data_IF_052133912416
#
_entry.id   IF_052133912416
#
_cell.length_a   1.000
_cell.length_b   1.000
_cell.length_c   1.000
_cell.angle_alpha   90.00
_cell.angle_beta   90.00
_cell.angle_gamma   90.00
#
_symmetry.space_group_name_H-M   'P 1'
#
loop_
_entity.id
_entity.type
_entity.pdbx_description
1 polymer ?
#
# COMPACT_ATOMS: atom_id res chain seq x y z
N UNK A 1 -14.95 -7.75 -5.76
CA UNK A 1 -13.33 -8.07 -6.35
C UNK A 1 -12.70 -9.31 -5.57
N UNK A 2 -12.31 -9.93 -5.39
CA UNK A 2 -11.69 -11.27 -4.58
C UNK A 2 -10.65 -10.62 -4.67
N UNK A 3 -9.72 -10.28 -3.36
CA UNK A 3 -8.46 -10.33 -3.18
C UNK A 3 -7.86 -11.24 -3.04
N UNK A 4 -7.09 -11.37 -4.63
CA UNK A 4 -6.15 -12.43 -4.73
C UNK A 4 -4.77 -11.83 -3.43
N UNK A 5 -5.49 -12.79 -2.16
CA UNK A 5 -4.33 -12.83 -0.91
C UNK A 5 -3.43 -13.73 -1.66
N UNK A 6 -2.35 -13.07 -1.86
CA UNK A 6 -1.12 -14.10 -2.55
C UNK A 6 -0.10 -14.44 -0.74
N UNK A 7 -0.19 -15.37 -0.44
CA UNK A 7 0.34 -16.02 0.44
C UNK A 7 2.37 -15.82 0.42
N UNK A 8 2.75 -15.66 1.53
CA UNK A 8 4.27 -15.64 1.96
C UNK A 8 4.91 -16.71 1.34
N UNK A 9 5.78 -16.89 0.73
CA UNK A 9 6.67 -18.28 0.94
C UNK A 9 6.86 -19.39 1.45
N UNK A 10 7.11 -19.05 2.94
CA UNK A 10 7.36 -19.58 4.17
C UNK A 10 5.98 -19.90 4.99
N UNK A 11 4.83 -19.03 4.30
CA UNK A 11 3.69 -19.38 4.98
C UNK A 11 3.37 -20.73 4.05
N UNK A 12 3.34 -20.72 3.10
CA UNK A 12 2.66 -21.80 2.15
C UNK A 12 3.70 -22.82 2.11
N UNK A 13 5.16 -23.59 2.59
CA UNK A 13 6.14 -24.07 2.62
C UNK A 13 5.50 -24.80 4.09
N UNK A 14 5.52 -23.70 5.28
CA UNK A 14 4.79 -24.13 6.60
C UNK A 14 3.18 -25.30 6.39
N UNK A 15 1.92 -24.60 5.98
CA UNK A 15 0.88 -25.38 6.13
C UNK A 15 1.49 -26.44 4.78
N UNK A 16 1.68 -26.46 4.15
CA UNK A 16 2.61 -28.00 3.13
C UNK A 16 3.04 -28.56 4.32
N UNK A 17 4.04 -28.33 4.87
CA UNK A 17 4.67 -29.62 6.26
C UNK A 17 3.86 -29.95 6.90
N UNK A 18 2.98 -28.80 7.78
CA UNK A 18 1.63 -29.48 8.30
C UNK A 18 0.84 -30.46 7.43
N UNK A 19 0.42 -30.49 6.38
CA UNK A 19 -0.16 -31.77 5.75
C UNK A 19 0.59 -32.79 5.65
N UNK A 20 1.91 -33.27 5.61
CA UNK A 20 2.67 -33.76 5.38
C UNK A 20 2.77 -34.67 6.91
N UNK A 21 2.53 -34.35 8.06
CA UNK A 21 2.63 -34.80 9.30
C UNK A 21 1.79 -36.13 9.41
N UNK A 22 2.24 -37.34 9.72
CA UNK A 22 1.26 -38.88 10.60
C UNK A 22 -0.40 -37.95 10.84
N UNK A 23 -0.94 -39.04 10.09
CA UNK A 23 -2.54 -38.24 10.68
C UNK A 23 -3.03 -37.11 10.56
N UNK A 24 -2.22 -36.13 9.60
CA UNK A 24 -2.66 -34.62 9.58
C UNK A 24 -3.99 -35.07 8.10
N UNK A 25 -5.09 -34.22 7.79
CA UNK A 25 -5.91 -34.44 6.97
C UNK A 25 -5.43 -32.82 6.22
N UNK A 26 -5.10 -32.90 4.88
CA UNK A 26 -5.54 -31.70 4.03
C UNK A 26 -6.65 -30.64 4.31
N UNK A 27 -7.87 -31.15 4.32
CA UNK A 27 -9.02 -30.55 5.10
C UNK A 27 -8.82 -30.08 5.93
N UNK A 28 -8.39 -30.66 7.28
CA UNK A 28 -8.56 -30.23 8.65
C UNK A 28 -7.02 -29.04 8.55
N UNK A 29 -6.10 -29.52 7.83
CA UNK A 29 -4.99 -27.75 8.24
C UNK A 29 -5.75 -26.74 7.01
N UNK A 30 -6.47 -27.24 5.50
CA UNK A 30 -7.13 -26.33 5.53
C UNK A 30 -8.30 -25.24 6.05
N UNK A 31 -9.03 -26.25 6.98
CA UNK A 31 -9.75 -25.43 8.02
C UNK A 31 -9.10 -24.51 9.27
N UNK A 32 -8.10 -25.25 9.79
CA UNK A 32 -7.28 -24.42 10.90
C UNK A 32 -6.47 -23.26 10.50
N UNK A 33 -6.05 -23.07 8.94
CA UNK A 33 -5.44 -21.81 8.36
C UNK A 33 -6.65 -21.08 7.70
N UNK A 34 -7.77 -21.23 7.33
CA UNK A 34 -9.05 -20.67 6.65
C UNK A 34 -8.21 -20.59 5.31
N UNK A 35 -7.67 -21.73 4.89
CA UNK A 35 -7.57 -21.64 3.23
C UNK A 35 -8.68 -22.60 2.83
N UNK A 36 -8.55 -22.47 0.93
CA UNK A 36 -9.67 -23.56 0.82
C UNK A 36 -8.36 -24.90 0.37
N UNK A 37 -8.68 -26.28 0.37
CA UNK A 37 -7.83 -27.36 0.27
C UNK A 37 -7.64 -27.40 -1.38
N UNK A 38 -8.31 -27.35 -2.05
CA UNK A 38 -7.68 -27.03 -3.63
C UNK A 38 -6.56 -25.98 -3.15
N UNK A 39 -6.35 -25.32 -2.99
CA UNK A 39 -5.14 -24.06 -3.03
C UNK A 39 -3.71 -24.97 -2.34
N UNK A 40 -3.94 -25.29 -1.35
CA UNK A 40 -3.39 -26.45 -0.58
C UNK A 40 -2.69 -27.83 -1.31
N UNK A 41 -3.61 -28.25 -2.19
CA UNK A 41 -3.54 -29.15 -2.77
C UNK A 41 -2.10 -28.56 -4.57
N UNK A 42 -2.29 -27.43 -4.39
CA UNK A 42 -1.73 -26.72 -5.33
C UNK A 42 -0.08 -26.36 -4.98
N UNK A 43 -0.01 -26.42 -4.04
CA UNK A 43 1.00 -26.07 -3.35
C UNK A 43 2.24 -27.20 -2.60
N UNK A 44 1.56 -28.54 -2.61
CA UNK A 44 1.62 -29.21 -2.20
C UNK A 44 3.09 -30.14 -3.13
N UNK A 45 3.40 -30.02 -4.70
CA UNK A 45 4.54 -30.70 -5.11
C UNK A 45 5.37 -29.21 -5.65
N UNK A 46 5.38 -27.83 -5.02
CA UNK A 46 6.30 -26.95 -5.16
C UNK A 46 6.84 -26.41 -3.68
N UNK A 47 6.15 -27.28 -2.30
CA UNK A 47 6.86 -26.98 -1.39
C UNK A 47 7.19 -27.97 -0.27
N UNK A 48 6.91 -29.44 -0.71
CA UNK A 48 7.22 -30.63 -0.28
C UNK A 48 8.55 -30.89 0.60
N UNK A 49 9.52 -30.29 -0.27
CA UNK A 49 10.80 -30.46 -0.05
C UNK A 49 12.01 -29.26 0.09
N UNK A 50 10.77 -28.30 0.40
CA UNK A 50 11.66 -26.92 1.05
C UNK A 50 11.56 -27.08 2.13
N UNK A 51 12.41 -26.61 2.97
CA UNK A 51 12.92 -26.02 4.29
C UNK A 51 11.74 -25.27 5.12
N UNK A 52 10.93 -25.42 6.18
CA UNK A 52 10.30 -24.31 7.00
C UNK A 52 11.13 -23.68 7.41
N UNK A 53 11.48 -22.50 6.91
CA UNK A 53 12.14 -20.79 7.63
C UNK A 53 11.14 -20.62 8.96
N UNK A 54 11.33 -20.41 9.97
CA UNK A 54 10.20 -20.20 10.99
C UNK A 54 9.74 -18.84 10.40
N UNK A 55 8.42 -18.64 10.46
CA UNK A 55 8.09 -17.80 10.37
C UNK A 55 8.03 -16.97 12.00
N UNK A 56 8.54 -15.93 11.52
CA UNK A 56 8.66 -14.71 12.96
C UNK A 56 7.17 -14.66 13.29
N UNK A 57 6.57 -15.19 14.39
CA UNK A 57 5.11 -14.86 14.71
C UNK A 57 4.64 -13.03 15.06
N UNK A 58 6.00 -12.80 14.89
CA UNK A 58 5.86 -11.00 14.73
C UNK A 58 6.84 -10.74 13.47
N UNK A 59 6.29 -9.87 12.53
CA UNK A 59 7.27 -9.35 11.85
C UNK A 59 7.18 -7.57 12.73
N UNK A 60 7.76 -7.41 13.46
CA UNK A 60 8.02 -5.44 13.69
C UNK A 60 8.04 -4.87 12.53
N UNK A 61 7.03 -4.05 11.97
CA UNK A 61 7.09 -3.38 11.35
C UNK A 61 7.76 -2.51 12.07
N UNK A 62 9.20 -2.55 11.64
CA UNK A 62 10.29 -0.92 12.23
C UNK A 62 9.40 0.19 11.56
N UNK A 63 9.02 1.14 12.24
CA UNK A 63 8.45 2.12 12.44
C UNK A 63 9.49 2.86 11.46
N UNK A 64 9.20 3.70 10.74
CA UNK A 64 9.85 5.01 10.10
C UNK A 64 10.18 5.84 11.03
N UNK A 65 11.10 6.65 11.37
CA UNK A 65 11.99 7.33 12.28
C UNK A 65 10.85 8.31 11.88
N UNK A 66 10.12 8.68 13.12
CA UNK A 66 9.22 10.00 13.52
C UNK A 66 9.74 11.12 12.22
N UNK A 67 10.83 11.78 12.46
CA UNK A 67 11.44 12.69 11.66
C UNK A 67 11.01 12.63 10.42
N UNK A 68 11.02 11.61 10.17
CA UNK A 68 11.40 11.05 8.25
C UNK A 68 9.33 11.64 7.95
N UNK A 69 8.88 10.64 9.22
CA UNK A 69 6.91 10.80 8.73
C UNK A 69 6.64 12.23 9.09
N UNK A 70 7.18 12.98 10.30
CA UNK A 70 6.73 14.30 10.25
C UNK A 70 7.26 15.16 8.77
N UNK A 71 8.04 15.06 8.47
CA UNK A 71 8.71 15.73 6.96
C UNK A 71 7.62 15.16 6.07
N UNK A 72 7.15 14.28 5.72
CA UNK A 72 6.28 13.96 4.49
C UNK A 72 5.03 14.64 5.20
N UNK A 73 4.20 14.25 6.46
CA UNK A 73 3.14 14.92 6.78
C UNK A 73 2.99 16.57 6.56
N UNK A 74 4.05 17.56 6.67
CA UNK A 74 4.00 18.82 6.33
C UNK A 74 3.95 18.73 4.96
N UNK A 75 4.96 18.73 4.13
CA UNK A 75 4.59 18.49 2.87
C UNK A 75 3.46 18.46 2.12
N UNK A 76 2.62 17.15 2.58
CA UNK A 76 1.59 17.23 2.25
C UNK A 76 0.20 17.69 2.90
N UNK A 77 0.21 18.19 3.54
CA UNK A 77 0.02 19.18 4.89
C UNK A 77 -0.14 20.57 3.71
N UNK A 78 1.03 21.20 2.87
CA UNK A 78 1.08 22.17 2.36
C UNK A 78 0.52 22.11 1.41
N UNK A 79 0.36 20.88 0.56
CA UNK A 79 -0.40 20.55 -0.98
C UNK A 79 -1.93 21.18 -0.63
N UNK A 80 -2.48 20.32 0.71
CA UNK A 80 -3.74 20.12 1.30
C UNK A 80 -4.49 21.62 1.53
N UNK A 81 -3.05 22.56 1.98
CA UNK A 81 -2.96 24.44 2.09
C UNK A 81 -3.80 24.81 0.84
N UNK A 82 -3.06 24.86 -0.03
CA UNK A 82 -3.10 25.11 -1.45
C UNK A 82 -4.59 24.95 -1.68
N UNK A 83 -5.16 23.75 -1.77
CA UNK A 83 -6.04 23.14 -1.94
C UNK A 83 -7.78 23.79 -1.19
N UNK A 84 -7.62 24.05 0.45
CA UNK A 84 -8.52 24.70 1.10
C UNK A 84 -8.26 25.91 0.44
N UNK A 85 -7.17 27.04 0.13
CA UNK A 85 -7.21 28.21 -1.03
C UNK A 85 -8.34 28.08 -1.83
N UNK A 86 -7.93 27.10 -2.97
CA UNK A 86 -7.93 27.30 -4.11
C UNK A 86 -9.49 26.80 -4.28
N UNK A 87 -10.64 26.13 -3.43
CA UNK A 87 -11.63 26.34 -2.93
C UNK A 87 -12.86 26.83 -3.82
N UNK A 88 -12.96 28.08 -3.86
CA UNK A 88 -13.52 28.98 -4.45
C UNK A 88 -13.21 29.83 -5.64
N UNK A 89 -12.31 29.42 -6.17
CA UNK A 89 -11.40 29.81 -7.07
C UNK A 89 -11.93 29.04 -8.49
N UNK A 90 -11.59 29.85 -9.66
CA UNK A 90 -11.88 29.02 -10.90
C UNK A 90 -11.08 28.22 -11.07
N UNK A 91 -11.07 27.20 -12.26
CA UNK A 91 -10.03 25.94 -12.50
C UNK A 91 -8.76 26.66 -12.98
N UNK A 92 -8.85 28.18 -13.56
CA UNK A 92 -7.82 28.72 -14.69
C UNK A 92 -6.84 29.61 -13.00
N UNK A 93 -7.36 29.75 -12.31
CA UNK A 93 -7.03 30.13 -10.87
C UNK A 93 -6.42 29.65 -10.11
N UNK A 94 -7.45 28.54 -9.76
CA UNK A 94 -6.64 27.64 -9.39
C UNK A 94 -5.35 26.72 -9.88
N UNK A 95 -5.48 26.29 -10.80
CA UNK A 95 -4.38 25.97 -11.39
C UNK A 95 -2.93 26.78 -11.80
N UNK A 96 -3.23 27.92 -11.65
CA UNK A 96 -2.03 28.89 -11.34
C UNK A 96 -1.69 29.11 -10.00
N UNK A 97 -2.28 28.95 -9.22
CA UNK A 97 -2.25 28.88 -7.85
C UNK A 97 -1.20 27.70 -6.93
N UNK A 98 -2.04 26.50 -8.03
CA UNK A 98 -0.82 25.12 -7.90
C UNK A 98 0.22 25.50 -8.41
N UNK A 99 0.72 26.17 -9.59
CA UNK A 99 1.77 26.16 -10.45
C UNK A 99 2.79 27.40 -9.65
N UNK A 100 2.51 28.11 -8.77
CA UNK A 100 3.12 28.86 -8.40
C UNK A 100 3.68 27.98 -6.62
N UNK A 101 3.02 27.98 -6.47
CA UNK A 101 2.72 26.99 -4.69
C UNK A 101 3.07 25.40 -4.63
N UNK A 102 1.83 24.59 -5.56
CA UNK A 102 1.76 23.40 -5.29
C UNK A 102 2.84 22.27 -5.69
N UNK A 103 3.56 22.88 -7.13
CA UNK A 103 4.18 22.36 -7.94
C UNK A 103 5.63 22.50 -7.24
N UNK A 104 6.37 23.87 -6.72
CA UNK A 104 7.51 23.37 -6.08
C UNK A 104 7.33 22.89 -4.96
N UNK A 105 6.33 22.53 -4.42
CA UNK A 105 6.14 22.09 -2.89
C UNK A 105 5.88 20.31 -3.36
N UNK A 106 5.31 19.83 -4.33
CA UNK A 106 5.20 18.65 -5.13
C UNK A 106 6.73 18.21 -5.17
N UNK A 107 7.65 18.84 -5.52
CA UNK A 107 8.93 18.63 -6.37
C UNK A 107 10.09 18.40 -5.47
N UNK A 108 9.59 19.13 -4.55
CA UNK A 108 10.77 19.23 -2.98
C UNK A 108 10.50 18.38 -2.77
N UNK A 109 9.08 17.64 -2.46
CA UNK A 109 8.94 16.45 -1.67
C UNK A 109 9.25 15.32 -2.51
N UNK A 110 8.93 15.02 -3.69
CA UNK A 110 9.64 14.15 -4.72
C UNK A 110 11.48 13.50 -4.79
N UNK A 111 12.22 14.93 -4.60
CA UNK A 111 13.69 15.15 -4.35
C UNK A 111 13.77 14.19 -3.14
N UNK A 112 12.80 14.54 -2.19
CA UNK A 112 13.23 14.32 -0.66
C UNK A 112 12.72 12.78 -0.77
N UNK A 113 11.57 12.27 -1.16
CA UNK A 113 11.29 11.05 -1.41
C UNK A 113 12.26 10.24 -1.71
N UNK A 114 12.66 10.84 -2.95
CA UNK A 114 14.09 9.93 -3.51
C UNK A 114 15.57 9.60 -2.96
N UNK A 115 15.84 10.91 -2.53
CA UNK A 115 16.87 10.98 -1.39
C UNK A 115 17.05 9.98 -0.15
N UNK A 116 15.71 9.73 0.63
CA UNK A 116 15.42 8.89 1.63
C UNK A 116 15.47 7.42 1.05
N UNK A 117 14.97 7.26 -0.04
CA UNK A 117 14.65 5.94 -0.57
C UNK A 117 16.17 5.06 -0.99
N UNK A 118 17.07 6.07 -0.88
CA UNK A 118 18.51 5.79 -1.17
C UNK A 118 19.45 5.52 0.62
N UNK A 119 18.82 5.70 1.40
CA UNK A 119 19.09 6.00 2.46
C UNK A 119 18.72 5.00 3.29
N UNK A 120 17.26 4.49 3.16
CA UNK A 120 16.42 3.31 3.31
C UNK A 120 17.11 1.57 3.07
N UNK A 121 17.12 0.78 4.16
CA UNK A 121 17.49 -0.87 3.86
C UNK A 121 16.19 -1.03 2.69
N UNK A 122 16.10 -1.93 1.96
CA UNK A 122 15.69 -2.58 0.79
C UNK A 122 14.38 -3.41 1.15
N UNK A 123 14.42 -3.90 2.38
CA UNK A 123 13.68 -4.92 2.60
C UNK A 123 13.00 -4.01 3.53
N UNK A 124 12.51 -2.70 4.10
CA UNK A 124 12.26 -2.23 5.39
C UNK A 124 10.47 -1.99 4.70
N UNK A 125 9.66 -1.55 5.60
CA UNK A 125 8.37 -1.14 5.30
C UNK A 125 8.47 0.36 4.81
N UNK A 126 9.24 1.11 5.25
CA UNK A 126 9.77 2.26 4.96
C UNK A 126 10.15 2.55 3.05
N UNK A 127 11.01 1.89 2.67
CA UNK A 127 11.45 1.24 1.17
C UNK A 127 10.27 1.04 0.72
N UNK A 128 9.25 -0.24 0.98
CA UNK A 128 7.93 -0.22 0.18
C UNK A 128 7.00 0.51 0.09
N UNK A 129 6.96 1.80 1.14
CA UNK A 129 6.02 2.75 1.16
C UNK A 129 6.09 3.65 0.42
N UNK A 130 7.72 4.11 0.24
CA UNK A 130 8.40 5.22 -1.08
C UNK A 130 8.32 4.57 -2.25
N UNK A 131 8.65 3.07 -2.25
CA UNK A 131 8.57 2.74 -3.81
C UNK A 131 7.26 2.71 -4.16
N UNK A 132 6.19 2.74 -3.58
CA UNK A 132 4.59 2.54 -3.42
C UNK A 132 4.08 3.95 -4.23
N UNK A 133 4.84 4.95 -3.60
CA UNK A 133 4.33 6.56 -3.51
C UNK A 133 4.93 7.00 -5.03
N UNK A 134 6.61 6.52 -4.95
CA UNK A 134 7.06 7.08 -6.16
C UNK A 134 6.70 6.26 -7.16
N UNK A 135 6.34 5.30 -7.38
CA UNK A 135 5.75 4.37 -8.77
C UNK A 135 4.70 4.71 -9.03
N UNK A 136 3.84 5.85 -8.38
CA UNK A 136 2.71 6.17 -8.32
C UNK A 136 2.58 8.05 -8.79
N UNK A 137 4.13 8.32 -9.15
CA UNK A 137 3.96 9.60 -8.39
C UNK A 137 2.96 10.52 -9.72
N UNK A 138 3.94 10.42 -10.98
CA UNK A 138 2.66 10.63 -11.69
C UNK A 138 1.04 10.73 -12.09
N UNK A 139 0.53 10.08 -11.30
CA UNK A 139 -0.84 10.30 -11.20
C UNK A 139 -1.22 10.74 -9.81
N UNK A 140 -0.28 10.66 -8.96
CA UNK A 140 -0.30 11.91 -7.72
C UNK A 140 -0.27 13.15 -8.01
N UNK A 141 0.27 13.53 -8.70
CA UNK A 141 0.86 14.69 -9.31
C UNK A 141 -0.20 15.60 -10.39
N UNK A 142 -0.81 14.49 -11.34
CA UNK A 142 -1.31 15.23 -12.25
C UNK A 142 -2.50 15.61 -11.81
N UNK A 143 -3.26 16.23 -10.91
CA UNK A 143 -4.53 16.97 -10.65
C UNK A 143 -3.50 19.11 -10.83
N UNK A 144 -2.15 18.43 -10.00
CA UNK A 144 -1.49 19.93 -10.54
C UNK A 144 -1.54 20.47 -12.36
N UNK A 145 -1.77 19.53 -13.30
CA UNK A 145 -1.94 20.26 -14.55
C UNK A 145 -2.94 20.24 -15.01
N UNK A 146 -4.31 19.94 -14.20
CA UNK A 146 -5.60 20.07 -14.70
C UNK A 146 -6.17 21.07 -13.34
N UNK A 147 -6.44 21.78 -13.25
CA UNK A 147 -7.43 22.93 -11.96
C UNK A 147 -8.78 22.28 -11.70
N UNK A 148 -9.07 21.59 -13.08
CA UNK A 148 -10.92 20.94 -12.78
C UNK A 148 -11.21 19.67 -11.69
N UNK A 149 -9.28 19.15 -11.96
CA UNK A 149 -9.18 17.65 -11.15
C UNK A 149 -9.06 17.97 -9.33
N UNK A 150 -9.97 17.01 -8.84
CA UNK A 150 -9.77 17.44 -7.23
C UNK A 150 -7.87 16.22 -7.03
N UNK A 151 -7.39 17.34 -5.89
CA UNK A 151 -6.35 16.28 -5.18
C UNK A 151 -5.96 14.83 -4.84
N UNK A 152 -7.78 14.31 -4.49
CA UNK A 152 -7.82 13.46 -4.09
C UNK A 152 -9.16 12.77 -4.59
N UNK A 153 -10.04 11.57 -4.64
CA UNK A 153 -10.66 10.84 -5.02
C UNK A 153 -11.75 10.54 -3.90
N UNK A 154 -11.24 11.28 -2.41
CA UNK A 154 -11.99 11.02 -1.13
C UNK A 154 -13.44 10.84 -1.88
N UNK A 155 -14.20 12.03 -1.84
CA UNK A 155 -15.52 12.36 -2.26
C UNK A 155 -16.02 11.33 -3.09
N UNK A 156 -16.02 11.23 -4.24
CA UNK A 156 -16.37 9.64 -5.08
C UNK A 156 -16.55 8.70 -3.99
N UNK A 157 -15.44 7.95 -3.52
CA UNK A 157 -15.37 6.90 -2.57
C UNK A 157 -16.07 7.22 -1.41
N UNK A 158 -16.14 8.32 -0.27
CA UNK A 158 -17.53 8.39 0.84
C UNK A 158 -18.69 8.49 -0.38
N UNK A 159 -18.92 8.92 -1.54
CA UNK A 159 -20.56 8.68 -2.04
C UNK A 159 -20.61 7.04 -2.64
N UNK A 160 -19.71 6.78 -2.64
CA UNK A 160 -19.91 5.37 -3.52
C UNK A 160 -19.95 4.24 -2.04
N UNK A 161 -19.52 4.67 -0.57
CA UNK A 161 -19.01 3.81 0.54
C UNK A 161 -20.45 3.35 0.38
N UNK A 162 -21.38 3.82 0.62
CA UNK A 162 -22.50 3.17 1.12
C UNK A 162 -23.19 1.97 0.44
N UNK A 163 -23.12 1.91 -0.82
CA UNK A 163 -23.15 1.03 -1.98
C UNK A 163 -22.53 -0.20 -1.95
N UNK A 164 -20.92 0.09 -1.96
CA UNK A 164 -19.57 -0.68 -1.48
C UNK A 164 -20.52 -1.91 -0.33
N UNK A 165 -20.49 -0.93 1.09
CA UNK A 165 -20.32 -1.77 2.31
C UNK A 165 -21.95 -2.70 2.33
N UNK A 166 -23.46 -2.07 1.74
CA UNK A 166 -24.12 -2.81 1.85
C UNK A 166 -24.04 -4.36 0.93
N UNK A 167 -22.72 -4.44 0.55
CA UNK A 167 -22.67 -6.09 -0.06
C UNK A 167 -21.96 -6.84 0.65
N UNK A 168 -22.53 -6.81 2.13
CA UNK A 168 -21.70 -7.64 3.02
C UNK A 168 -21.54 -9.03 2.86
N UNK A 169 -20.46 -9.84 2.59
CA UNK A 169 -20.34 -11.06 2.57
C UNK A 169 -20.85 -12.74 1.93
#
# INVERSE_FOLDING_TARGET
>A
MRQRSSYLKPFKAQVVQECLKPGASVSSVAISHGINASVIRKWLPIYRDKPVAPLPAFVPLQPMPKQLAEQALHSIGGLYEVERQAKDMSDEERWRLRQEIAAPLAQKLHEWMLAQRDLVPEVSATAKALDCSLKRWVALTRYLDDGAVPIDNNPVENTIRPWALGRSN
#
